data_IF_493038617708
#
_entry.id   IF_493038617708
#
_cell.length_a   1.000
_cell.length_b   1.000
_cell.length_c   1.000
_cell.angle_alpha   90.00
_cell.angle_beta   90.00
_cell.angle_gamma   90.00
#
_symmetry.space_group_name_H-M   'P 1'
#
loop_
_entity.id
_entity.type
_entity.pdbx_description
1 polymer ?
#
# COMPACT_ATOMS: atom_id res chain seq x y z
N UNK A 1 3.26 11.73 12.35
CA UNK A 1 3.77 11.48 11.55
C UNK A 1 3.00 12.74 9.92
N UNK A 2 3.82 13.08 8.98
CA UNK A 2 3.20 14.44 8.35
C UNK A 2 4.12 14.15 7.25
N UNK A 3 3.13 13.71 5.94
CA UNK A 3 3.67 13.87 4.49
C UNK A 3 3.76 15.09 4.13
N UNK A 4 4.91 15.31 3.42
CA UNK A 4 5.12 16.92 3.00
C UNK A 4 4.05 16.86 1.65
N UNK A 5 3.28 18.21 2.06
CA UNK A 5 2.64 19.04 1.09
C UNK A 5 3.15 19.06 -0.29
N UNK A 6 4.09 19.06 -0.58
CA UNK A 6 4.36 19.36 -1.94
C UNK A 6 4.46 17.82 -3.10
N UNK A 7 4.64 16.97 -1.87
CA UNK A 7 4.88 15.11 -2.05
C UNK A 7 3.41 15.14 -2.59
N UNK A 8 2.26 15.35 -1.59
CA UNK A 8 1.15 14.94 -2.03
C UNK A 8 0.45 15.45 -3.17
N UNK A 9 0.73 16.84 -3.38
CA UNK A 9 0.63 17.41 -4.96
C UNK A 9 0.85 16.83 -5.71
N UNK A 10 2.08 16.33 -6.30
CA UNK A 10 2.58 15.53 -7.32
C UNK A 10 2.15 14.51 -7.10
N UNK A 11 1.61 13.89 -6.10
CA UNK A 11 0.95 11.91 -6.51
C UNK A 11 -0.13 12.67 -7.02
N UNK A 12 -0.79 13.33 -6.33
CA UNK A 12 -2.24 13.68 -6.76
C UNK A 12 -2.56 13.88 -8.27
N UNK A 13 -1.21 14.79 -8.86
CA UNK A 13 -1.02 14.65 -10.29
C UNK A 13 -0.87 13.43 -11.14
N UNK A 14 -0.45 12.57 -10.84
CA UNK A 14 0.20 11.39 -11.10
C UNK A 14 -1.21 9.87 -10.95
N UNK A 15 -2.02 10.65 -10.40
CA UNK A 15 -3.13 9.58 -9.31
C UNK A 15 -3.96 8.67 -10.59
N UNK A 16 -4.41 9.60 -12.11
CA UNK A 16 -4.87 8.68 -12.51
C UNK A 16 -4.02 7.75 -13.54
N UNK A 17 -2.54 7.65 -13.63
CA UNK A 17 -2.04 6.65 -14.36
C UNK A 17 -1.45 5.69 -13.54
N UNK A 18 -1.75 5.56 -12.27
CA UNK A 18 -1.20 4.25 -11.78
C UNK A 18 -1.29 3.20 -11.90
N UNK A 19 -2.81 2.52 -12.38
CA UNK A 19 -2.57 1.46 -13.17
C UNK A 19 -2.32 1.56 -14.54
N UNK A 20 -1.71 2.46 -15.24
CA UNK A 20 -1.50 2.24 -16.45
C UNK A 20 0.45 1.68 -16.63
N UNK A 21 0.54 0.40 -17.21
CA UNK A 21 1.74 0.47 -17.17
C UNK A 21 2.43 0.52 -18.10
N UNK A 22 2.31 1.21 -19.45
CA UNK A 22 3.14 1.98 -20.57
C UNK A 22 3.24 3.71 -19.77
N UNK A 23 2.44 4.20 -18.97
CA UNK A 23 2.86 5.42 -18.69
C UNK A 23 3.68 5.83 -17.77
N UNK A 24 3.03 6.92 -17.18
CA UNK A 24 4.71 7.23 -15.82
C UNK A 24 4.92 6.32 -14.78
N UNK A 25 4.00 5.36 -14.41
CA UNK A 25 4.07 4.54 -13.87
C UNK A 25 4.58 3.36 -14.01
N UNK A 26 5.34 3.60 -15.05
CA UNK A 26 5.69 2.08 -15.76
C UNK A 26 7.32 1.95 -14.68
N UNK A 27 8.22 2.79 -14.26
CA UNK A 27 9.04 2.15 -14.05
C UNK A 27 8.81 1.18 -12.77
N UNK A 28 7.80 1.51 -11.90
CA UNK A 28 7.06 1.14 -10.62
C UNK A 28 6.09 -0.14 -11.07
N UNK A 29 5.77 -0.10 -11.75
CA UNK A 29 5.02 -1.55 -11.90
C UNK A 29 5.87 -2.62 -12.49
N UNK A 30 7.58 -2.39 -13.37
CA UNK A 30 9.00 -3.44 -13.55
C UNK A 30 9.34 -3.42 -12.49
N UNK A 31 9.23 -2.77 -11.43
CA UNK A 31 10.21 -3.05 -10.00
C UNK A 31 8.92 -3.87 -8.88
N UNK A 32 8.07 -3.73 -9.44
CA UNK A 32 6.33 -4.19 -8.08
C UNK A 32 6.53 -5.63 -8.38
N UNK A 33 6.87 -6.28 -9.54
CA UNK A 33 6.73 -7.56 -9.89
C UNK A 33 7.51 -8.19 -8.75
N UNK A 34 8.72 -7.89 -9.04
CA UNK A 34 9.94 -8.57 -8.01
C UNK A 34 9.44 -7.94 -6.54
N UNK A 35 9.07 -6.79 -5.90
CA UNK A 35 9.05 -6.35 -4.68
C UNK A 35 7.73 -7.86 -3.97
N UNK A 36 6.53 -8.07 -5.16
CA UNK A 36 5.22 -8.68 -4.66
C UNK A 36 6.14 -10.19 -3.81
N UNK A 37 7.01 -10.60 -5.17
CA UNK A 37 7.44 -12.47 -4.76
C UNK A 37 8.04 -11.84 -3.79
N UNK A 38 9.11 -11.06 -3.51
CA UNK A 38 10.07 -10.15 -2.72
C UNK A 38 9.33 -10.59 -1.25
N UNK A 39 8.42 -9.77 -0.99
CA UNK A 39 7.24 -9.42 0.06
C UNK A 39 6.25 -10.77 0.63
N UNK A 40 6.15 -11.69 -0.28
CA UNK A 40 5.14 -12.58 -0.15
C UNK A 40 6.22 -13.66 0.58
N UNK A 41 7.56 -14.17 0.17
CA UNK A 41 8.81 -14.73 0.21
C UNK A 41 8.49 -14.60 2.07
N UNK A 42 8.73 -13.49 2.14
CA UNK A 42 9.37 -12.71 3.38
C UNK A 42 8.39 -13.12 4.78
N UNK A 43 6.52 -12.92 4.15
CA UNK A 43 5.67 -12.98 5.29
C UNK A 43 5.44 -14.32 5.01
N UNK A 44 5.72 -15.63 4.06
CA UNK A 44 5.48 -17.06 3.73
C UNK A 44 6.26 -17.24 5.02
N UNK A 45 7.76 -17.00 4.76
CA UNK A 45 8.94 -17.75 6.06
C UNK A 45 8.62 -17.09 7.19
N UNK A 46 8.16 -15.99 7.57
CA UNK A 46 7.97 -15.29 8.86
C UNK A 46 6.78 -16.43 9.33
N UNK A 47 5.80 -16.22 8.74
CA UNK A 47 4.63 -17.10 9.40
C UNK A 47 4.64 -18.46 9.36
N UNK A 48 5.72 -19.48 8.59
CA UNK A 48 5.77 -20.67 8.86
C UNK A 48 4.58 -21.24 7.37
N UNK A 49 4.92 -20.30 6.33
CA UNK A 49 3.42 -21.16 5.54
C UNK A 49 4.07 -21.26 4.48
N UNK A 50 3.58 -22.09 3.69
CA UNK A 50 4.31 -22.24 2.14
C UNK A 50 3.35 -21.28 0.75
N UNK A 51 4.37 -21.31 -0.02
CA UNK A 51 4.14 -19.80 -0.75
C UNK A 51 2.36 -20.31 -1.21
N UNK A 52 2.33 -21.66 -1.46
CA UNK A 52 0.96 -21.72 -2.40
C UNK A 52 0.08 -21.97 -1.26
N UNK A 53 0.00 -21.49 -0.10
CA UNK A 53 -0.70 -21.39 1.07
C UNK A 53 -1.63 -19.95 1.18
N UNK A 54 -1.02 -18.70 0.23
CA UNK A 54 -1.45 -17.59 0.26
C UNK A 54 -0.94 -16.76 1.39
N UNK A 55 -2.10 -15.83 1.82
CA UNK A 55 -2.19 -15.24 3.01
C UNK A 55 -3.18 -14.85 3.96
N UNK A 56 -3.94 -15.84 3.45
CA UNK A 56 -5.38 -15.72 4.29
C UNK A 56 -5.36 -15.80 5.61
N UNK A 57 -6.17 -14.75 6.09
CA UNK A 57 -6.27 -14.29 7.93
C UNK A 57 -5.05 -13.72 8.31
N UNK A 58 -3.99 -13.41 7.33
CA UNK A 58 -3.06 -11.99 7.73
C UNK A 58 -3.28 -10.75 7.76
N UNK A 59 -3.18 -9.97 8.68
CA UNK A 59 -3.69 -8.35 8.60
C UNK A 59 -2.44 -7.75 7.94
N UNK A 60 -3.03 -6.79 7.00
CA UNK A 60 -1.47 -6.31 6.35
C UNK A 60 -1.99 -4.55 6.42
N UNK A 61 -0.65 -3.65 7.25
CA UNK A 61 -0.95 -2.14 6.81
C UNK A 61 0.11 -2.04 5.47
N UNK A 62 -0.64 -0.99 4.70
CA UNK A 62 0.42 -0.48 3.61
C UNK A 62 0.80 0.85 3.56
N UNK A 63 1.25 1.55 4.32
CA UNK A 63 1.71 2.84 4.46
C UNK A 63 1.91 3.49 3.24
N UNK A 64 1.46 4.47 2.68
CA UNK A 64 1.67 5.33 1.80
C UNK A 64 1.40 4.12 0.18
N UNK A 65 0.52 3.84 -0.20
CA UNK A 65 -0.02 2.88 -0.91
C UNK A 65 -0.32 3.20 -1.75
N UNK A 66 -0.54 4.08 -1.97
CA UNK A 66 -0.45 5.15 -3.25
C UNK A 66 -1.87 5.00 -4.15
N UNK A 67 -2.11 4.02 -5.51
CA UNK A 67 -2.58 3.56 -6.21
C UNK A 67 -3.10 2.07 -6.08
N UNK A 68 -2.35 2.02 -4.82
CA UNK A 68 -3.33 0.31 -4.47
C UNK A 68 -1.74 -1.16 -5.32
N UNK A 69 -0.72 -0.58 -5.92
CA UNK A 69 0.01 -1.55 -6.88
C UNK A 69 0.45 -2.64 -5.64
N UNK A 70 0.74 -2.62 -4.58
CA UNK A 70 0.94 -3.89 -3.85
C UNK A 70 0.33 -4.13 -2.73
N UNK A 71 -0.63 -3.34 -2.52
CA UNK A 71 -2.21 -3.27 -1.72
C UNK A 71 -3.07 -4.08 -2.94
N UNK A 72 -3.66 -4.02 -3.95
CA UNK A 72 -4.43 -5.41 -4.49
C UNK A 72 -4.05 -6.60 -4.67
N UNK A 73 -2.61 -6.91 -5.47
CA UNK A 73 -2.35 -8.33 -5.10
C UNK A 73 -2.05 -8.85 -3.90
N UNK A 74 -1.67 -7.78 -2.65
CA UNK A 74 -1.97 -9.14 -1.21
C UNK A 74 -2.93 -9.10 -0.98
N UNK A 75 -3.81 -8.12 -1.58
CA UNK A 75 -5.29 -8.77 -0.70
C UNK A 75 -5.87 -9.98 -1.78
N UNK A 76 -5.58 -10.43 -3.40
CA UNK A 76 -5.93 -11.35 -3.64
C UNK A 76 -5.20 -12.32 -3.76
N UNK A 77 -4.16 -12.55 -2.62
CA UNK A 77 -3.48 -13.58 -1.82
C UNK A 77 -4.22 -13.81 -1.01
N UNK A 78 -5.35 -13.48 -0.26
CA UNK A 78 -5.88 -13.14 0.89
C UNK A 78 -5.66 -12.55 1.78
N UNK A 79 -4.84 -11.72 1.74
CA UNK A 79 -5.06 -10.66 2.80
C UNK A 79 -5.64 -10.02 3.38
N UNK A 80 -5.93 -9.63 4.76
CA UNK A 80 -6.98 -8.58 4.71
C UNK A 80 -6.37 -7.09 5.06
N UNK A 81 -6.35 -5.99 3.80
CA UNK A 81 -4.74 -5.04 3.78
C UNK A 81 -6.16 -3.77 3.77
N UNK A 82 -5.12 -2.93 4.57
CA UNK A 82 -5.66 -1.49 4.95
C UNK A 82 -4.46 -0.89 4.24
N UNK A 83 -4.98 0.03 3.14
CA UNK A 83 -3.90 1.06 2.48
C UNK A 83 -4.25 2.09 2.96
N UNK A 84 -3.15 3.15 3.29
CA UNK A 84 -3.56 4.71 4.06
C UNK A 84 -2.55 5.19 3.06
N UNK A 85 -3.11 6.21 2.61
CA UNK A 85 -2.18 7.82 1.46
C UNK A 85 -2.80 8.89 1.82
N UNK A 86 -2.03 10.01 2.07
CA UNK A 86 -2.05 11.43 2.35
C UNK A 86 -2.65 11.90 0.96
N UNK A 87 -3.16 11.19 -0.29
CA UNK A 87 -3.06 11.81 -1.67
C UNK A 87 -4.84 11.29 -2.07
N UNK A 88 -5.72 12.41 -2.14
CA UNK A 88 -7.30 12.40 -2.27
C UNK A 88 -7.01 11.36 -3.49
N UNK A 89 -6.23 11.82 -4.51
CA UNK A 89 -6.35 10.87 -5.71
C UNK A 89 -5.74 9.84 -6.03
N UNK A 90 -4.63 9.30 -5.57
CA UNK A 90 -4.20 8.06 -5.10
C UNK A 90 -5.18 7.40 -4.00
N UNK A 91 -5.67 7.51 -3.36
CA UNK A 91 -7.03 7.24 -2.87
C UNK A 91 -8.26 6.96 -3.14
N UNK A 92 -8.46 7.58 -4.44
CA UNK A 92 -9.93 7.64 -5.17
C UNK A 92 -8.96 6.45 -6.66
N UNK A 93 -7.69 6.58 -7.40
CA UNK A 93 -7.36 5.78 -7.91
C UNK A 93 -7.40 4.15 -7.69
N UNK A 94 -7.41 4.41 -6.34
CA UNK A 94 -7.13 2.76 -5.71
C UNK A 94 -8.20 1.79 -5.58
N UNK A 95 -9.29 2.70 -4.76
CA UNK A 95 -10.57 2.43 -4.52
C UNK A 95 -11.35 2.50 -6.21
N UNK A 96 -11.00 2.64 -7.15
CA UNK A 96 -11.69 2.67 -7.66
C UNK A 96 -11.58 1.62 -8.93
N UNK A 97 -9.91 1.23 -9.11
CA UNK A 97 -9.05 0.09 -9.54
C UNK A 97 -9.84 -1.35 -9.00
N UNK A 98 -9.25 -1.01 -7.59
CA UNK A 98 -10.03 -2.46 -6.63
C UNK A 98 -11.24 -3.22 -6.97
N UNK A 99 -12.71 -1.44 -6.90
CA UNK A 99 -13.65 -2.07 -7.24
C UNK A 99 -14.16 -2.62 -8.52
N UNK A 100 -13.45 -2.68 -9.23
CA UNK A 100 -13.39 -2.63 -10.73
C UNK A 100 -12.89 -3.96 -11.21
N UNK A 101 -12.24 -4.95 -10.14
CA UNK A 101 -11.08 -5.74 -10.21
C UNK A 101 -12.34 -6.81 -9.26
N UNK A 102 -13.30 -6.43 -8.74
CA UNK A 102 -13.83 -7.23 -7.40
C UNK A 102 -12.55 -7.65 -6.41
N UNK A 103 -12.11 -6.30 -6.11
CA UNK A 103 -10.93 -6.78 -5.10
C UNK A 103 -11.01 -6.07 -3.30
N UNK A 104 -11.01 -6.40 -2.47
CA UNK A 104 -11.78 -5.81 -1.15
C UNK A 104 -10.27 -5.16 -0.77
N UNK A 105 -10.24 -4.22 -0.55
CA UNK A 105 -8.91 -3.79 0.09
C UNK A 105 -9.67 -2.26 0.88
N UNK A 106 -9.39 -2.19 2.35
CA UNK A 106 -9.76 -0.76 2.94
C UNK A 106 -8.74 0.26 2.91
N UNK A 107 -9.11 0.82 1.83
CA UNK A 107 -8.29 2.74 1.46
C UNK A 107 -8.38 3.17 2.33
N UNK A 108 -7.89 3.92 3.46
CA UNK A 108 -8.19 5.21 3.94
C UNK A 108 -7.45 6.22 3.45
N UNK A 109 -8.18 7.80 3.39
CA UNK A 109 -6.68 8.84 3.40
C UNK A 109 -6.99 9.64 4.59
N UNK A 110 -5.37 9.97 4.84
CA UNK A 110 -5.08 10.64 5.90
C UNK A 110 -3.90 9.99 6.38
N UNK A 111 -3.34 10.67 7.74
CA UNK A 111 -1.87 10.04 8.16
C UNK A 111 -2.24 8.76 8.79
N UNK A 112 -1.57 7.70 9.14
CA UNK A 112 -1.89 6.69 9.81
C UNK A 112 -2.44 6.79 11.20
N UNK A 113 -1.57 8.01 11.78
CA UNK A 113 -2.08 7.83 13.18
C UNK A 113 -3.23 8.77 13.30
N UNK A 114 -3.99 9.24 12.53
CA UNK A 114 -5.48 10.18 12.43
C UNK A 114 -6.41 8.89 11.60
N UNK A 115 -5.95 7.72 11.25
CA UNK A 115 -7.25 6.69 10.30
C UNK A 115 -6.67 5.52 10.88
N UNK A 116 -5.92 5.63 11.56
CA UNK A 116 -6.13 3.77 12.50
C UNK A 116 -6.55 4.09 13.60
N UNK A 117 -7.60 3.23 14.46
CA UNK A 117 -7.85 3.37 15.62
C UNK A 117 -6.67 2.71 17.04
N UNK A 118 -6.66 2.73 17.67
CA UNK A 118 -5.70 2.54 18.84
C UNK A 118 -5.17 1.21 19.08
N UNK A 119 -6.53 0.33 18.80
CA UNK A 119 -6.80 -0.90 19.30
C UNK A 119 -6.55 -1.71 18.05
N UNK A 120 -6.43 -0.89 16.82
CA UNK A 120 -6.18 -1.65 15.15
C UNK A 120 -4.79 -2.47 15.84
N UNK A 121 -4.56 -3.36 15.62
CA UNK A 121 -3.43 -4.50 15.05
C UNK A 121 -3.37 -5.10 13.66
N UNK A 122 -1.86 -5.37 13.31
CA UNK A 122 -1.38 -6.06 11.99
C UNK A 122 -0.24 -6.55 12.21
N UNK A 123 -0.74 -7.72 11.32
CA UNK A 123 0.78 -9.30 11.52
C UNK A 123 1.65 -8.12 10.67
N UNK A 124 1.59 -7.51 9.45
CA UNK A 124 2.44 -7.15 8.86
C UNK A 124 2.18 -5.26 8.36
N UNK A 125 3.68 -4.64 8.36
CA UNK A 125 3.34 -3.72 8.52
C UNK A 125 4.48 -3.23 6.99
N UNK A 126 4.07 -2.62 5.52
CA UNK A 126 4.78 -2.22 4.54
C UNK A 126 4.91 -0.98 4.74
N UNK A 127 6.40 -0.08 4.12
CA UNK A 127 6.32 1.22 4.23
C UNK A 127 7.39 1.08 3.18
N UNK A 128 6.92 0.88 1.76
CA UNK A 128 7.97 0.68 1.00
C UNK A 128 8.03 1.88 -0.23
N UNK A 129 9.34 2.89 0.04
CA UNK A 129 9.46 3.75 -0.69
C UNK A 129 8.75 5.38 -0.46
N UNK A 130 8.41 5.22 1.10
CA UNK A 130 7.49 6.27 1.47
C UNK A 130 8.23 7.33 2.64
N UNK A 131 9.40 6.58 3.56
CA UNK A 131 10.43 7.42 4.35
C UNK A 131 10.95 8.64 3.87
N UNK A 132 10.81 8.80 2.68
CA UNK A 132 11.65 10.06 1.89
C UNK A 132 10.68 10.24 1.69
N UNK A 133 9.73 10.81 1.72
CA UNK A 133 8.76 11.99 1.79
C UNK A 133 8.05 12.23 2.50
N UNK A 134 7.93 12.13 3.87
CA UNK A 134 7.60 12.30 4.88
C UNK A 134 8.69 13.69 5.92
N UNK A 135 7.77 14.49 6.43
CA UNK A 135 8.45 15.01 7.21
C UNK A 135 9.04 15.44 8.08
N UNK A 136 8.90 14.23 9.18
CA UNK A 136 9.17 13.50 10.53
C UNK A 136 9.81 12.22 10.83
N UNK A 137 10.77 11.90 9.86
CA UNK A 137 11.53 10.21 9.81
C UNK A 137 11.34 9.42 11.42
N UNK A 138 11.88 10.27 12.07
CA UNK A 138 11.39 9.02 13.32
C UNK A 138 10.02 9.12 13.99
N UNK A 139 9.26 10.63 13.92
CA UNK A 139 8.45 10.04 13.96
C UNK A 139 7.14 9.14 13.41
N UNK A 140 7.67 8.97 11.98
CA UNK A 140 6.83 7.98 10.90
C UNK A 140 7.60 6.76 11.55
N UNK A 141 8.50 6.13 11.74
CA UNK A 141 9.23 4.82 12.45
C UNK A 141 8.39 4.45 13.86
N UNK A 142 8.11 5.48 14.47
CA UNK A 142 7.59 4.96 15.93
C UNK A 142 6.26 4.77 15.86
#
# INVERSE_FOLDING_TARGET
>A
MTAIPSEIERFNRLSATWWNSEGPMRPLHVVNALRLDHVGEQIASHFGREKSAGLTGLRILDVGCGGGLMSEPLARLGAQVVGVDASPGNIAAARLHAESQGVAVDYRLGDPTDVLATDEQFDVVLALEVVEHVSDVPAFVD
#
